data_IF_447489412447
#
_entry.id   IF_447489412447
#
_cell.length_a   1.000
_cell.length_b   1.000
_cell.length_c   1.000
_cell.angle_alpha   90.00
_cell.angle_beta   90.00
_cell.angle_gamma   90.00
#
_symmetry.space_group_name_H-M   'P 1'
#
loop_
_entity.id
_entity.type
_entity.pdbx_description
1 polymer ?
#
# COMPACT_ATOMS: atom_id res chain seq x y z
N UNK A 1 -15.34 -21.62 19.55
CA UNK A 1 -15.45 -22.07 18.27
C UNK A 1 -14.82 -21.61 17.05
N UNK A 2 -14.36 -21.91 16.23
CA UNK A 2 -13.97 -21.27 15.04
C UNK A 2 -15.06 -21.03 13.67
N UNK A 3 -15.50 -20.03 13.80
CA UNK A 3 -17.07 -19.45 13.06
C UNK A 3 -16.12 -19.70 11.16
N UNK A 4 -15.49 -20.02 11.01
CA UNK A 4 -15.31 -20.84 9.84
C UNK A 4 -15.04 -22.54 8.96
N UNK A 5 -15.99 -23.08 8.80
CA UNK A 5 -15.88 -24.39 8.35
C UNK A 5 -15.65 -24.99 7.19
N UNK A 6 -15.31 -23.83 6.19
CA UNK A 6 -14.66 -24.10 5.34
C UNK A 6 -13.46 -23.05 4.52
N UNK A 7 -12.70 -23.62 3.88
CA UNK A 7 -11.42 -22.31 3.56
C UNK A 7 -11.17 -22.56 1.84
N UNK A 8 -11.66 -21.31 1.46
CA UNK A 8 -11.06 -21.05 0.10
C UNK A 8 -9.93 -20.65 -0.14
N UNK A 9 -9.26 -20.97 -1.15
CA UNK A 9 -8.05 -20.29 -1.59
C UNK A 9 -8.29 -19.91 -2.89
N UNK A 10 -7.90 -18.81 -3.38
CA UNK A 10 -7.92 -17.95 -5.52
C UNK A 10 -6.16 -17.83 -5.23
N UNK A 11 -5.93 -18.24 -6.47
CA UNK A 11 -4.74 -17.33 -7.66
C UNK A 11 -5.38 -17.12 -8.71
N UNK A 12 -4.70 -15.73 -8.49
CA UNK A 12 -5.96 -14.96 -9.81
C UNK A 12 -4.48 -14.39 -10.73
N UNK A 13 -4.70 -15.11 -11.82
CA UNK A 13 -4.22 -14.19 -13.15
C UNK A 13 -4.65 -13.30 -13.64
N UNK A 14 -4.80 -12.98 -15.10
CA UNK A 14 -5.47 -11.77 -16.11
C UNK A 14 -6.85 -12.24 -16.27
N UNK A 15 -6.58 -13.40 -17.11
CA UNK A 15 -7.66 -13.94 -17.56
C UNK A 15 -8.65 -15.32 -17.12
N UNK A 16 -8.05 -16.05 -15.56
CA UNK A 16 -8.45 -17.11 -15.54
C UNK A 16 -8.14 -16.91 -13.72
N UNK A 17 -9.17 -17.75 -12.93
CA UNK A 17 -8.47 -17.65 -11.55
C UNK A 17 -8.54 -19.39 -11.03
N UNK A 18 -7.77 -19.82 -10.26
CA UNK A 18 -8.19 -21.23 -9.95
C UNK A 18 -8.61 -21.27 -8.11
N UNK A 19 -9.89 -21.87 -7.75
CA UNK A 19 -9.78 -21.89 -6.64
C UNK A 19 -10.48 -23.43 -6.09
N UNK A 20 -9.59 -23.41 -4.74
CA UNK A 20 -9.32 -24.81 -3.94
C UNK A 20 -10.17 -24.32 -2.69
N UNK A 21 -11.22 -25.20 -2.74
CA UNK A 21 -12.22 -25.30 -1.19
C UNK A 21 -11.70 -26.42 -0.52
N UNK A 22 -11.18 -25.99 0.57
CA UNK A 22 -11.11 -27.07 1.76
C UNK A 22 -12.43 -27.15 2.31
N UNK A 23 -13.13 -28.50 2.74
CA UNK A 23 -14.37 -28.39 3.01
C UNK A 23 -14.34 -28.71 4.78
N UNK A 24 -15.02 -28.51 5.15
CA UNK A 24 -15.12 -28.69 7.07
C UNK A 24 -13.50 -29.05 7.73
N UNK A 25 -12.43 -28.25 7.13
CA UNK A 25 -11.31 -27.93 7.17
C UNK A 25 -10.68 -29.36 7.60
N UNK A 26 -10.75 -30.13 6.60
CA UNK A 26 -10.13 -31.36 5.88
C UNK A 26 -9.86 -31.72 4.84
N UNK A 27 -8.15 -31.74 5.13
CA UNK A 27 -7.22 -31.43 4.35
C UNK A 27 -7.03 -32.48 3.40
N UNK A 28 -7.36 -33.58 3.22
CA UNK A 28 -7.56 -34.94 2.48
C UNK A 28 -8.10 -34.56 1.35
N UNK A 29 -9.11 -34.12 0.80
CA UNK A 29 -9.64 -34.04 -0.69
C UNK A 29 -10.08 -32.13 -0.46
N UNK A 30 -9.13 -31.57 -1.04
CA UNK A 30 -9.25 -30.00 -1.94
C UNK A 30 -9.48 -30.36 -2.92
N UNK A 31 -11.22 -29.79 -2.94
CA UNK A 31 -11.93 -29.23 -4.21
C UNK A 31 -11.16 -28.08 -5.29
N UNK A 32 -10.89 -28.63 -6.38
CA UNK A 32 -9.67 -27.87 -7.36
C UNK A 32 -11.14 -27.13 -8.37
N UNK A 33 -11.46 -26.02 -8.96
CA UNK A 33 -11.96 -25.49 -9.99
C UNK A 33 -11.28 -23.97 -10.75
N UNK A 34 -11.64 -24.00 -12.10
CA UNK A 34 -11.15 -22.79 -12.51
C UNK A 34 -11.87 -22.28 -13.02
N UNK A 35 -12.11 -21.08 -13.23
CA UNK A 35 -13.44 -19.69 -13.44
C UNK A 35 -12.49 -18.80 -14.27
N UNK A 36 -13.15 -18.52 -15.28
CA UNK A 36 -12.95 -17.00 -15.92
C UNK A 36 -12.63 -15.88 -15.27
N UNK A 37 -11.63 -15.22 -15.42
CA UNK A 37 -11.55 -13.92 -14.32
C UNK A 37 -12.80 -12.29 -14.71
N UNK A 38 -14.19 -12.74 -15.10
CA UNK A 38 -14.88 -11.99 -15.23
C UNK A 38 -16.45 -12.16 -13.96
N UNK A 39 -17.22 -11.09 -14.84
CA UNK A 39 -18.57 -11.64 -13.60
C UNK A 39 -19.20 -12.85 -13.79
N UNK A 40 -18.85 -13.44 -14.68
CA UNK A 40 -19.97 -15.06 -15.55
C UNK A 40 -19.22 -15.93 -14.55
N UNK A 41 -17.84 -15.76 -14.61
CA UNK A 41 -16.62 -16.78 -14.11
C UNK A 41 -16.92 -16.62 -12.27
N UNK A 42 -17.09 -15.33 -11.76
CA UNK A 42 -17.31 -15.20 -10.30
C UNK A 42 -18.66 -15.77 -10.18
N UNK A 43 -19.74 -15.63 -10.74
CA UNK A 43 -21.19 -16.28 -10.76
C UNK A 43 -21.37 -17.49 -10.80
N UNK A 44 -20.46 -18.06 -11.57
CA UNK A 44 -20.28 -19.56 -11.66
C UNK A 44 -19.18 -20.13 -10.13
N UNK A 45 -17.91 -19.40 -10.23
CA UNK A 45 -17.30 -19.72 -8.49
C UNK A 45 -18.75 -19.28 -7.62
N UNK A 46 -19.74 -18.45 -7.28
CA UNK A 46 -20.43 -18.53 -6.29
C UNK A 46 -21.70 -19.62 -6.28
N UNK A 47 -22.23 -19.87 -7.50
CA UNK A 47 -22.93 -21.52 -7.21
C UNK A 47 -22.30 -22.69 -7.20
N UNK A 48 -21.02 -22.86 -7.32
CA UNK A 48 -20.11 -24.08 -7.19
C UNK A 48 -19.95 -23.91 -6.11
N UNK A 49 -19.69 -22.94 -4.75
CA UNK A 49 -19.55 -22.52 -3.68
C UNK A 49 -20.57 -23.39 -2.89
N UNK A 50 -21.81 -22.84 -2.94
CA UNK A 50 -23.23 -22.93 -2.72
C UNK A 50 -24.07 -24.85 -3.16
N UNK A 51 -23.45 -25.00 -4.14
CA UNK A 51 -23.48 -26.57 -4.23
C UNK A 51 -22.96 -27.29 -3.41
N UNK A 52 -22.09 -26.86 -2.84
CA UNK A 52 -20.77 -27.64 -2.09
C UNK A 52 -20.97 -27.27 -0.34
N UNK A 53 -22.15 -26.88 -0.43
CA UNK A 53 -22.41 -26.15 0.78
C UNK A 53 -21.66 -24.77 1.70
N UNK A 54 -20.55 -24.50 0.91
CA UNK A 54 -20.11 -23.19 1.58
C UNK A 54 -20.53 -22.17 1.16
N UNK A 55 -20.84 -21.24 1.79
CA UNK A 55 -21.57 -19.80 1.97
C UNK A 55 -21.11 -18.91 2.63
N UNK A 56 -21.24 -17.38 2.72
CA UNK A 56 -20.58 -16.19 3.10
C UNK A 56 -20.40 -16.65 4.67
N UNK A 57 -21.00 -17.13 5.72
CA UNK A 57 -21.11 -17.07 6.70
C UNK A 57 -20.22 -18.53 7.19
N UNK A 58 -19.47 -19.33 6.59
CA UNK A 58 -19.44 -20.30 7.09
C UNK A 58 -18.23 -20.28 6.08
N UNK A 59 -17.47 -19.69 5.56
CA UNK A 59 -16.02 -20.09 4.28
C UNK A 59 -15.91 -18.41 4.66
N UNK A 60 -14.23 -18.83 4.83
CA UNK A 60 -13.27 -17.44 4.78
C UNK A 60 -12.44 -17.71 3.46
N UNK A 61 -12.66 -16.85 2.86
CA UNK A 61 -12.03 -17.02 1.06
C UNK A 61 -10.47 -16.20 1.19
N UNK A 62 -9.62 -16.80 1.10
CA UNK A 62 -8.74 -16.25 1.18
C UNK A 62 -7.69 -15.91 -0.28
N UNK A 63 -6.84 -14.83 -0.49
CA UNK A 63 -6.28 -14.44 -1.87
C UNK A 63 -5.26 -13.44 -1.82
N UNK A 64 -4.11 -14.08 -2.73
CA UNK A 64 -2.91 -13.17 -2.87
C UNK A 64 -3.45 -11.55 -3.50
N UNK A 65 -2.95 -10.67 -2.69
CA UNK A 65 -3.22 -9.51 -3.16
C UNK A 65 -2.45 -8.98 -4.96
N UNK A 66 -2.78 -9.69 -5.91
CA UNK A 66 -2.68 -9.71 -7.12
C UNK A 66 -3.20 -8.24 -7.75
N UNK A 67 -3.10 -7.24 -7.00
CA UNK A 67 -2.88 -5.96 -7.83
C UNK A 67 -4.76 -5.81 -8.43
N UNK A 68 -4.86 -5.21 -9.83
CA UNK A 68 -5.74 -5.21 -10.18
C UNK A 68 -6.46 -6.64 -10.59
N UNK A 69 -6.15 -7.48 -11.06
CA UNK A 69 -6.67 -8.64 -11.44
C UNK A 69 -7.54 -8.94 -10.39
N UNK A 70 -7.31 -8.88 -9.24
CA UNK A 70 -8.56 -9.14 -7.84
C UNK A 70 -9.20 -8.28 -7.25
N UNK A 71 -9.39 -7.12 -7.86
CA UNK A 71 -10.25 -6.42 -7.57
C UNK A 71 -11.53 -6.83 -7.99
N UNK A 72 -11.88 -7.19 -9.03
CA UNK A 72 -13.11 -7.79 -9.73
C UNK A 72 -14.05 -9.00 -8.77
N UNK A 73 -12.90 -10.22 -8.20
CA UNK A 73 -13.20 -10.65 -7.61
C UNK A 73 -13.72 -10.61 -6.18
N UNK A 74 -12.42 -9.62 -5.38
CA UNK A 74 -12.75 -8.79 -4.11
C UNK A 74 -13.78 -8.26 -4.20
N UNK A 75 -14.92 -7.43 -4.97
CA UNK A 75 -15.94 -6.54 -5.69
C UNK A 75 -17.20 -7.38 -4.98
N UNK A 76 -17.17 -8.59 -5.85
CA UNK A 76 -18.09 -9.43 -5.78
C UNK A 76 -18.42 -10.16 -5.14
N UNK A 77 -17.24 -11.08 -4.47
CA UNK A 77 -17.26 -12.00 -3.65
C UNK A 77 -17.83 -10.84 -2.28
N UNK A 78 -17.04 -9.12 -1.86
CA UNK A 78 -18.00 -9.12 -0.68
C UNK A 78 -19.60 -8.42 -1.13
N UNK A 79 -20.06 -8.49 -2.19
CA UNK A 79 -21.67 -8.19 -2.34
C UNK A 79 -22.17 -9.64 -2.42
N UNK A 80 -21.40 -10.65 -2.43
CA UNK A 80 -21.71 -11.80 -2.18
C UNK A 80 -22.02 -12.66 -0.38
N UNK A 81 -21.48 -11.41 0.54
CA UNK A 81 -21.02 -11.25 1.64
C UNK A 81 -20.23 -12.38 2.03
N UNK A 82 -19.47 -12.71 1.36
CA UNK A 82 -17.77 -14.07 1.94
C UNK A 82 -17.45 -13.08 3.33
N UNK A 83 -16.87 -13.47 3.99
CA UNK A 83 -15.42 -13.32 4.57
C UNK A 83 -14.30 -13.48 3.74
N UNK A 84 -13.50 -12.27 3.36
CA UNK A 84 -12.41 -11.97 2.60
C UNK A 84 -11.03 -11.61 3.54
N UNK A 85 -9.92 -12.85 2.81
CA UNK A 85 -8.94 -12.39 3.73
C UNK A 85 -7.59 -12.26 2.89
N UNK A 86 -7.78 -10.65 2.38
CA UNK A 86 -6.17 -10.42 1.01
C UNK A 86 -5.26 -10.67 1.96
N UNK A 87 -4.39 -11.62 1.53
CA UNK A 87 -2.60 -11.71 2.50
C UNK A 87 -1.78 -11.08 1.34
N UNK A 88 -0.61 -10.99 1.65
CA UNK A 88 0.70 -10.73 0.67
C UNK A 88 1.12 -11.97 0.35
N UNK A 89 1.41 -11.98 -0.37
CA UNK A 89 2.47 -13.41 -1.39
C UNK A 89 3.30 -14.02 -0.56
N UNK A 90 4.00 -13.08 0.34
CA UNK A 90 5.34 -13.28 0.92
C UNK A 90 4.81 -14.01 2.15
N UNK A 91 3.76 -14.25 2.80
CA UNK A 91 3.50 -14.42 3.51
C UNK A 91 3.11 -15.68 4.01
N UNK A 92 2.27 -15.79 2.86
CA UNK A 92 1.61 -17.46 2.38
C UNK A 92 3.04 -18.13 1.59
N UNK A 93 3.70 -18.01 0.96
CA UNK A 93 5.53 -18.39 0.56
C UNK A 93 5.86 -18.58 1.95
N UNK A 94 6.26 -18.03 3.12
CA UNK A 94 6.88 -18.08 3.70
C UNK A 94 6.29 -19.27 4.90
N UNK A 95 4.89 -19.39 4.91
CA UNK A 95 4.46 -20.28 5.90
C UNK A 95 4.19 -21.61 5.13
N UNK A 96 4.88 -21.52 4.09
CA UNK A 96 4.73 -23.15 3.68
C UNK A 96 5.81 -23.62 3.20
N UNK A 97 7.25 -23.02 3.78
CA UNK A 97 8.06 -23.63 3.01
C UNK A 97 8.68 -23.80 1.93
N UNK A 98 9.71 -24.30 1.47
CA UNK A 98 10.26 -24.85 0.76
C UNK A 98 9.57 -25.92 -0.09
N UNK A 99 8.78 -25.65 -1.43
CA UNK A 99 7.83 -26.72 -2.60
C UNK A 99 8.42 -26.63 -3.61
N UNK A 100 8.50 -28.11 -4.35
CA UNK A 100 8.73 -27.99 -5.65
C UNK A 100 7.66 -27.83 -6.22
N UNK A 101 7.55 -27.74 -7.60
CA UNK A 101 6.37 -27.70 -8.81
C UNK A 101 5.64 -25.83 -8.34
N UNK A 102 5.06 -25.47 -9.47
CA UNK A 102 4.52 -23.89 -9.71
C UNK A 102 3.44 -24.02 -10.99
N UNK A 103 2.64 -24.10 -10.26
CA UNK A 103 1.12 -24.18 -11.24
C UNK A 103 -0.05 -23.37 -10.56
N UNK A 104 -0.79 -22.44 -10.96
CA UNK A 104 -2.18 -21.88 -10.88
C UNK A 104 -3.04 -22.65 -9.61
N UNK A 105 -3.12 -23.91 -9.66
CA UNK A 105 -3.80 -24.82 -9.13
C UNK A 105 -3.40 -25.12 -7.85
N UNK A 106 -1.97 -24.87 -7.68
CA UNK A 106 -1.17 -25.33 -6.41
C UNK A 106 -1.14 -24.45 -5.67
N UNK A 107 -0.58 -22.96 -6.28
CA UNK A 107 -0.52 -22.02 -5.35
C UNK A 107 -2.11 -21.81 -4.72
N UNK A 108 -2.72 -22.12 -5.87
CA UNK A 108 -4.79 -21.83 -4.55
C UNK A 108 -4.69 -22.79 -3.58
N UNK A 109 -4.11 -23.88 -3.90
CA UNK A 109 -4.38 -24.40 -2.94
C UNK A 109 -3.38 -24.23 -1.75
N UNK A 110 -2.43 -23.88 -2.17
CA UNK A 110 -1.52 -23.09 -0.67
C UNK A 110 -1.93 -22.09 -0.44
N UNK A 111 -2.64 -21.02 -0.88
CA UNK A 111 -3.39 -20.57 -0.43
C UNK A 111 -4.56 -20.99 0.58
N UNK A 112 -5.45 -21.95 0.33
CA UNK A 112 -6.38 -22.46 0.88
C UNK A 112 -5.96 -22.96 2.61
N UNK A 113 -4.47 -23.72 2.32
CA UNK A 113 -4.26 -24.15 3.45
C UNK A 113 -3.55 -22.98 4.18
N UNK A 114 -3.16 -22.45 3.80
CA UNK A 114 -2.46 -21.07 4.52
C UNK A 114 -3.88 -20.31 5.26
N UNK A 115 -4.83 -20.15 4.84
CA UNK A 115 -5.84 -19.83 5.70
C UNK A 115 -6.44 -20.66 6.46
N UNK A 116 -6.47 -21.99 6.41
CA UNK A 116 -6.80 -22.95 7.44
C UNK A 116 -6.01 -23.42 8.51
N UNK A 117 -4.41 -22.95 8.57
CA UNK A 117 -3.85 -23.07 9.28
C UNK A 117 -3.57 -21.64 10.15
N UNK A 118 -4.08 -20.54 9.56
CA UNK A 118 -3.68 -19.14 10.52
C UNK A 118 -4.73 -18.26 10.58
N UNK A 119 -6.26 -18.81 10.56
CA UNK A 119 -7.33 -18.28 10.77
C UNK A 119 -7.64 -17.86 11.98
N UNK A 120 -6.49 -17.74 12.92
CA UNK A 120 -6.56 -17.21 14.02
C UNK A 120 -6.20 -15.53 13.56
N UNK A 121 -5.54 -15.75 13.02
CA UNK A 121 -4.74 -15.06 12.50
C UNK A 121 -5.42 -13.44 11.63
N UNK A 122 -6.15 -14.42 11.22
CA UNK A 122 -6.94 -13.91 9.25
C UNK A 122 -7.36 -12.48 9.90
N UNK A 123 -6.98 -11.09 8.95
CA UNK A 123 -7.64 -10.01 9.10
C UNK A 123 -8.75 -9.99 7.90
N UNK A 124 -9.90 -9.81 8.40
CA UNK A 124 -11.21 -9.71 7.54
C UNK A 124 -11.01 -8.66 6.58
N UNK A 125 -11.05 -8.32 5.31
CA UNK A 125 -10.66 -6.95 4.20
C UNK A 125 -11.27 -6.41 4.26
N UNK A 126 -11.50 -5.18 4.42
CA UNK A 126 -11.89 -4.04 4.65
C UNK A 126 -12.09 -3.25 3.27
N UNK A 127 -13.34 -3.38 2.75
CA UNK A 127 -13.40 -2.31 1.14
C UNK A 127 -12.98 -1.04 1.44
N UNK A 128 -11.86 -0.44 0.24
CA UNK A 128 -11.77 1.36 1.06
C UNK A 128 -12.91 1.55 0.11
N UNK A 129 -13.82 2.79 0.62
CA UNK A 129 -14.69 3.72 0.14
C UNK A 129 -14.37 3.86 -1.30
N UNK A 130 -15.39 4.09 -2.07
CA UNK A 130 -14.85 4.38 -3.32
C UNK A 130 -14.32 5.82 -3.71
N UNK A 131 -14.58 6.64 -2.87
CA UNK A 131 -13.62 7.92 -2.99
C UNK A 131 -12.24 7.43 -3.21
N UNK A 132 -11.88 6.80 -1.71
CA UNK A 132 -10.41 6.54 -1.38
C UNK A 132 -9.71 5.64 -2.66
N UNK A 133 -10.67 4.16 -3.51
CA UNK A 133 -10.31 4.48 -4.70
C UNK A 133 -9.95 5.12 -5.82
N UNK A 134 -11.10 5.66 -5.97
CA UNK A 134 -11.20 7.08 -7.13
C UNK A 134 -9.86 7.58 -6.95
N UNK A 135 -9.51 8.49 -5.56
CA UNK A 135 -8.32 8.90 -5.00
C UNK A 135 -6.77 8.06 -5.30
N UNK A 136 -6.66 7.01 -5.08
CA UNK A 136 -5.69 6.04 -5.48
C UNK A 136 -5.72 5.52 -6.61
N UNK A 137 -6.53 5.84 -7.91
CA UNK A 137 -6.19 5.50 -9.36
C UNK A 137 -5.33 7.15 -9.50
N UNK A 138 -6.39 8.11 -9.21
CA UNK A 138 -5.52 9.63 -9.99
C UNK A 138 -3.79 9.76 -8.91
N UNK A 139 -4.25 9.60 -8.07
CA UNK A 139 -2.20 9.03 -7.72
C UNK A 139 -1.39 8.89 -8.15
N UNK A 140 -1.87 7.22 -8.48
CA UNK A 140 -1.13 6.26 -9.43
C UNK A 140 -1.34 7.13 -10.84
N UNK A 141 -1.89 7.48 -11.55
CA UNK A 141 -1.78 8.28 -12.88
C UNK A 141 -1.00 9.76 -12.64
N UNK A 142 -1.07 10.22 -11.80
CA UNK A 142 0.06 10.98 -11.35
C UNK A 142 0.96 10.67 -11.24
N UNK A 143 1.59 9.78 -10.64
CA UNK A 143 2.89 9.33 -10.29
C UNK A 143 3.43 8.99 -11.77
N UNK A 144 2.60 7.95 -12.17
CA UNK A 144 3.32 7.79 -14.28
C UNK A 144 3.68 8.83 -14.87
N UNK A 145 2.33 10.08 -14.80
CA UNK A 145 2.61 11.31 -15.50
C UNK A 145 3.95 12.32 -15.25
N UNK A 146 4.31 11.95 -13.99
CA UNK A 146 5.14 12.65 -13.69
C UNK A 146 6.72 12.13 -13.71
N UNK A 147 6.48 10.54 -13.51
CA UNK A 147 8.07 10.03 -13.97
C UNK A 147 7.84 10.20 -15.28
N UNK A 148 6.92 10.05 -16.27
CA UNK A 148 7.09 10.35 -17.67
C UNK A 148 7.85 11.62 -18.06
N UNK A 149 7.53 12.80 -17.41
CA UNK A 149 8.01 14.19 -17.40
C UNK A 149 9.58 14.46 -16.94
N UNK A 150 9.48 13.68 -16.09
CA UNK A 150 11.13 13.36 -15.59
C UNK A 150 11.67 13.20 -16.85
N UNK A 151 11.69 11.75 -17.22
CA UNK A 151 12.56 11.07 -18.57
C UNK A 151 12.43 12.25 -19.57
N UNK A 152 11.79 12.79 -19.58
CA UNK A 152 11.95 13.54 -20.99
C UNK A 152 12.54 14.73 -20.54
N UNK A 153 12.40 15.27 -19.31
CA UNK A 153 13.34 17.01 -19.01
C UNK A 153 14.46 15.93 -18.93
N UNK A 154 14.70 14.75 -18.13
CA UNK A 154 16.30 14.81 -18.02
C UNK A 154 17.24 13.87 -19.50
N UNK A 155 16.71 13.83 -20.19
CA UNK A 155 17.47 13.05 -21.80
C UNK A 155 17.64 14.68 -22.05
N UNK A 156 16.59 15.29 -22.42
CA UNK A 156 16.96 17.39 -22.53
C UNK A 156 18.23 17.60 -22.15
N UNK A 157 18.54 17.44 -20.97
CA UNK A 157 19.29 18.00 -20.04
C UNK A 157 20.22 17.71 -20.28
N UNK A 158 20.35 16.21 -20.64
CA UNK A 158 21.61 15.23 -20.61
C UNK A 158 22.53 15.68 -22.14
N UNK A 159 20.98 15.81 -22.88
CA UNK A 159 21.60 16.24 -24.54
C UNK A 159 22.29 17.76 -24.27
N UNK A 160 22.20 18.49 -23.37
CA UNK A 160 22.45 19.75 -23.55
C UNK A 160 24.06 19.65 -23.61
N UNK A 161 24.89 18.88 -22.88
CA UNK A 161 26.24 19.29 -22.38
C UNK A 161 27.07 18.20 -23.68
N UNK A 162 26.20 17.48 -24.57
CA UNK A 162 26.80 17.01 -25.73
C UNK A 162 26.56 17.79 -27.09
N UNK A 163 25.30 17.98 -27.18
CA UNK A 163 25.02 18.58 -28.67
C UNK A 163 23.27 19.89 -28.34
N UNK A 164 24.30 20.80 -28.56
CA UNK A 164 22.88 22.05 -28.58
C UNK A 164 21.91 22.21 -29.25
N UNK A 165 22.60 21.92 -30.40
CA UNK A 165 21.65 21.72 -31.91
C UNK A 165 20.42 20.42 -31.95
N UNK A 166 20.87 19.41 -31.48
CA UNK A 166 20.18 18.23 -30.95
C UNK A 166 19.56 18.23 -29.88
N UNK A 167 19.98 18.68 -28.56
CA UNK A 167 19.02 19.25 -27.85
C UNK A 167 17.83 20.69 -28.09
N UNK A 168 18.18 21.34 -29.08
CA UNK A 168 16.98 22.16 -29.44
C UNK A 168 15.75 21.55 -30.84
N UNK A 169 16.49 20.30 -31.17
CA UNK A 169 15.33 19.26 -31.71
C UNK A 169 14.88 18.79 -30.91
N UNK A 170 15.35 18.20 -29.93
CA UNK A 170 14.38 17.29 -28.66
C UNK A 170 13.58 18.21 -28.14
N UNK A 171 13.93 19.22 -27.54
CA UNK A 171 12.80 20.22 -27.01
C UNK A 171 11.74 20.27 -27.62
N UNK A 172 12.17 20.88 -29.53
CA UNK A 172 11.01 21.24 -29.66
C UNK A 172 10.04 20.40 -30.37
N UNK A 173 10.55 19.15 -29.96
CA UNK A 173 9.45 18.06 -30.31
C UNK A 173 8.78 17.28 -29.23
N UNK A 174 9.35 17.68 -28.19
CA UNK A 174 8.81 17.38 -26.88
C UNK A 174 7.79 18.23 -25.91
N UNK A 175 7.98 19.61 -26.64
CA UNK A 175 7.33 20.80 -26.29
C UNK A 175 6.01 20.54 -26.12
N UNK A 176 4.89 20.27 -26.74
CA UNK A 176 3.78 19.98 -26.99
C UNK A 176 3.60 18.44 -26.04
N UNK A 177 4.08 17.76 -25.88
CA UNK A 177 4.10 16.24 -24.92
C UNK A 177 4.18 16.54 -23.49
N UNK A 178 5.08 17.75 -23.17
CA UNK A 178 5.43 18.26 -21.82
C UNK A 178 3.67 19.21 -21.37
N UNK A 179 3.25 19.67 -22.42
CA UNK A 179 2.62 21.03 -22.11
C UNK A 179 1.31 20.20 -21.99
N UNK A 180 1.11 18.52 -22.58
CA UNK A 180 -0.14 17.94 -22.39
C UNK A 180 -0.15 17.12 -21.07
N UNK A 181 1.02 16.95 -20.59
CA UNK A 181 1.30 16.26 -19.26
C UNK A 181 1.00 17.34 -18.19
N UNK A 182 1.72 18.51 -18.02
CA UNK A 182 1.25 19.32 -16.99
C UNK A 182 -0.03 19.91 -16.85
N UNK A 183 -0.97 19.91 -18.51
CA UNK A 183 -2.43 20.90 -17.90
C UNK A 183 -3.19 19.38 -17.81
N UNK A 184 -2.53 17.75 -18.02
CA UNK A 184 -3.33 16.74 -16.65
C UNK A 184 -2.86 16.50 -15.64
N UNK A 185 -1.34 16.89 -15.09
CA UNK A 185 -1.12 16.97 -13.68
C UNK A 185 -2.12 17.50 -13.34
N UNK A 186 -2.27 19.12 -13.86
CA UNK A 186 -2.93 20.14 -12.94
C UNK A 186 -5.11 19.78 -12.96
N UNK A 187 -5.17 19.35 -13.67
CA UNK A 187 -6.53 18.49 -13.95
C UNK A 187 -7.18 17.05 -12.89
N UNK A 188 -5.73 16.66 -13.07
CA UNK A 188 -5.46 15.53 -11.60
C UNK A 188 -5.38 16.27 -10.69
N UNK A 189 -4.85 17.41 -10.08
CA UNK A 189 -4.57 17.81 -8.65
C UNK A 189 -6.04 18.85 -8.49
N UNK A 190 -7.05 19.09 -9.29
CA UNK A 190 -8.04 20.23 -9.35
C UNK A 190 -9.11 18.77 -9.14
N UNK A 191 -9.07 17.82 -9.54
CA UNK A 191 -9.76 16.84 -9.25
C UNK A 191 -9.82 16.28 -7.43
N UNK A 192 -8.55 15.96 -7.65
CA UNK A 192 -8.19 15.63 -6.07
C UNK A 192 -8.68 16.55 -4.81
N UNK A 193 -8.51 17.71 -5.36
CA UNK A 193 -9.18 18.59 -4.56
C UNK A 193 -11.04 18.61 -4.33
N UNK A 194 -11.58 18.21 -5.44
CA UNK A 194 -12.89 18.61 -5.03
C UNK A 194 -12.96 17.30 -4.63
N UNK A 195 -12.89 15.87 -4.86
CA UNK A 195 -12.82 14.76 -3.70
C UNK A 195 -12.11 14.98 -2.65
N UNK A 196 -11.71 15.76 -1.85
CA UNK A 196 -11.37 16.42 -0.52
C UNK A 196 -12.49 17.24 -0.09
N UNK A 197 -13.02 18.42 -0.72
CA UNK A 197 -14.10 18.69 -0.43
C UNK A 197 -15.15 18.38 -0.40
N UNK A 198 -15.32 17.58 -0.88
CA UNK A 198 -16.91 16.87 -1.21
C UNK A 198 -16.95 15.88 -0.38
N UNK A 199 -16.27 15.17 0.60
CA UNK A 199 -16.18 14.31 1.34
C UNK A 199 -15.61 14.48 3.01
N UNK A 200 -16.65 14.82 3.95
CA UNK A 200 -16.43 15.70 5.41
C UNK A 200 -15.66 14.95 5.85
N UNK A 201 -15.15 13.43 5.77
CA UNK A 201 -14.76 12.57 6.72
C UNK A 201 -13.37 12.76 6.03
N UNK A 202 -13.28 12.25 4.65
CA UNK A 202 -12.10 12.57 3.78
C UNK A 202 -10.95 14.09 4.42
N UNK A 203 -11.96 15.04 4.17
CA UNK A 203 -11.37 16.30 4.46
C UNK A 203 -11.21 16.53 5.93
N UNK A 204 -11.71 15.84 6.75
CA UNK A 204 -11.00 15.96 8.46
C UNK A 204 -9.96 15.17 8.64
N UNK A 205 -10.08 14.43 8.07
CA UNK A 205 -8.44 13.44 8.26
C UNK A 205 -7.72 14.10 7.27
N UNK A 206 -7.73 14.77 6.44
CA UNK A 206 -6.75 15.74 5.45
C UNK A 206 -6.09 16.60 5.62
N UNK A 207 -6.80 17.48 6.42
CA UNK A 207 -7.05 18.66 7.04
C UNK A 207 -5.69 18.08 8.74
N UNK A 208 -6.43 17.42 8.83
CA UNK A 208 -5.88 16.63 10.34
C UNK A 208 -4.11 16.44 10.12
N UNK A 209 -3.90 15.57 9.04
CA UNK A 209 -2.72 15.10 8.53
C UNK A 209 -1.94 16.39 8.11
N UNK A 210 -2.27 17.49 6.95
CA UNK A 210 -1.38 18.15 6.59
C UNK A 210 -1.60 19.54 7.67
N UNK A 211 -1.68 19.38 8.79
CA UNK A 211 -1.65 20.24 9.57
C UNK A 211 0.02 19.96 10.22
N UNK A 212 -0.01 18.94 10.02
CA UNK A 212 1.69 18.26 10.79
C UNK A 212 2.78 19.01 10.05
N UNK A 213 3.31 19.66 10.39
CA UNK A 213 4.42 20.65 9.50
C UNK A 213 5.43 19.69 8.63
N UNK A 214 5.29 19.87 7.31
CA UNK A 214 6.27 19.07 6.36
C UNK A 214 5.25 18.53 5.53
N UNK A 215 4.45 17.93 6.84
CA UNK A 215 3.23 16.93 5.24
C UNK A 215 2.29 17.78 4.30
N UNK A 216 2.79 17.38 3.16
CA UNK A 216 2.66 17.99 1.88
C UNK A 216 0.89 17.08 1.41
N UNK A 217 0.22 17.68 0.81
CA UNK A 217 -1.29 16.97 -0.04
C UNK A 217 -0.84 15.48 -0.50
N UNK A 218 -0.28 15.49 -1.19
CA UNK A 218 0.48 14.62 -2.29
C UNK A 218 0.36 13.27 -1.08
N UNK A 219 1.80 13.56 -0.03
CA UNK A 219 1.88 12.58 0.92
C UNK A 219 0.53 12.35 2.28
N UNK A 220 -0.31 13.21 2.67
CA UNK A 220 -1.18 12.97 2.86
C UNK A 220 -2.58 11.94 2.29
N UNK A 221 -2.56 12.77 0.90
CA UNK A 221 -3.42 11.27 0.19
C UNK A 221 -2.98 9.89 0.08
N UNK A 222 -1.84 9.92 0.07
CA UNK A 222 -1.15 8.32 -0.23
C UNK A 222 -1.40 7.58 1.51
N UNK A 223 -0.87 8.54 2.56
CA UNK A 223 -1.44 8.33 3.77
C UNK A 223 -2.64 7.55 3.97
N UNK A 224 -3.26 8.58 3.35
CA UNK A 224 -4.96 7.62 3.59
C UNK A 224 -5.42 6.81 2.56
N UNK A 225 -4.86 6.95 1.54
CA UNK A 225 -5.09 5.68 0.44
C UNK A 225 -4.69 4.19 1.15
N UNK A 226 -3.01 4.15 1.79
CA UNK A 226 -2.34 2.96 2.15
C UNK A 226 -2.69 2.24 3.80
N UNK A 227 -3.47 3.23 4.07
CA UNK A 227 -4.04 2.99 6.05
C UNK A 227 -5.22 2.88 5.54
N UNK A 228 -6.35 2.71 4.45
CA UNK A 228 -7.63 3.35 4.22
C UNK A 228 -7.91 3.88 5.41
N UNK A 229 -7.84 5.19 4.98
CA UNK A 229 -7.99 6.15 6.31
C UNK A 229 -8.07 5.81 7.52
N UNK A 230 -6.94 5.19 7.97
CA UNK A 230 -5.98 5.32 9.16
C UNK A 230 -6.73 4.51 9.71
N UNK A 231 -7.94 3.45 9.00
CA UNK A 231 -8.41 2.18 9.91
C UNK A 231 -7.21 0.96 10.16
N UNK A 232 -6.33 0.20 9.32
CA UNK A 232 -5.94 -0.79 8.66
C UNK A 232 -4.89 -0.77 9.98
N UNK A 233 -4.42 0.39 10.28
CA UNK A 233 -3.56 -0.22 11.93
C UNK A 233 -3.94 0.37 13.15
N UNK A 234 -3.68 0.08 13.99
CA UNK A 234 -4.32 0.55 15.01
C UNK A 234 -3.13 1.17 16.33
N UNK A 235 -2.01 1.03 15.35
CA UNK A 235 -0.65 1.47 16.03
C UNK A 235 0.34 2.08 15.23
N UNK A 236 0.58 3.59 15.52
CA UNK A 236 1.14 4.13 14.72
C UNK A 236 2.93 3.19 14.65
N UNK A 237 3.40 2.41 15.34
CA UNK A 237 4.45 1.98 15.06
C UNK A 237 4.18 1.00 13.72
N UNK A 238 3.15 0.55 13.72
CA UNK A 238 2.83 -0.68 12.62
C UNK A 238 2.94 -0.22 11.45
N UNK A 239 2.29 1.17 11.24
CA UNK A 239 2.11 2.19 10.11
C UNK A 239 3.80 2.46 9.60
N UNK A 240 4.53 2.58 10.87
CA UNK A 240 5.70 2.83 10.50
C UNK A 240 6.80 1.92 10.16
N UNK A 241 6.42 0.64 10.43
CA UNK A 241 7.18 -0.50 10.03
C UNK A 241 6.47 -1.03 8.87
N UNK A 242 5.20 -0.77 8.21
CA UNK A 242 4.67 -0.49 7.00
C UNK A 242 4.97 -0.01 5.76
N UNK A 243 5.71 1.57 6.49
CA UNK A 243 6.14 2.54 5.98
C UNK A 243 7.80 2.45 5.71
N UNK A 244 8.98 1.25 6.51
CA UNK A 244 9.98 1.34 6.08
C UNK A 244 10.54 2.27 6.97
N UNK A 245 10.18 3.14 7.96
CA UNK A 245 11.08 3.64 8.48
C UNK A 245 11.44 3.14 10.13
N UNK A 246 10.74 2.07 10.51
CA UNK A 246 11.62 1.14 11.58
C UNK A 246 12.88 0.50 10.62
N UNK A 247 13.81 0.45 11.45
CA UNK A 247 14.80 -0.50 11.40
C UNK A 247 14.68 -2.11 12.16
N UNK A 248 14.54 -3.40 11.78
CA UNK A 248 15.50 -4.15 12.38
C UNK A 248 16.29 -4.56 13.03
N UNK A 249 16.35 -4.84 14.13
CA UNK A 249 18.14 -5.80 14.40
C UNK A 249 17.99 -6.78 13.59
N UNK A 250 19.42 -6.94 13.56
CA UNK A 250 19.37 -8.26 13.23
C UNK A 250 21.17 -8.86 13.36
N UNK A 251 20.78 -9.74 15.35
CA UNK A 251 21.26 -10.53 16.01
C UNK A 251 20.90 -11.65 16.05
N UNK A 252 22.07 -12.66 15.84
CA UNK A 252 22.10 -14.15 16.50
C UNK A 252 23.17 -14.40 17.34
N UNK A 253 22.63 -14.76 18.59
CA UNK A 253 23.12 -15.56 19.74
C UNK A 253 24.25 -13.69 19.88
N UNK A 254 25.83 -14.29 20.49
CA UNK A 254 27.20 -13.32 20.73
C UNK A 254 27.68 -13.05 19.56
N UNK A 255 27.95 -13.83 18.32
CA UNK A 255 28.49 -13.74 17.38
C UNK A 255 28.47 -12.85 16.06
N UNK A 256 26.79 -12.94 16.02
CA UNK A 256 26.23 -11.97 14.75
C UNK A 256 25.99 -10.74 15.22
N UNK A 257 26.00 -9.91 15.38
CA UNK A 257 25.68 -8.68 15.37
C UNK A 257 25.75 -7.54 13.67
N UNK A 258 25.03 -8.10 12.86
CA UNK A 258 24.55 -7.18 11.84
C UNK A 258 23.93 -5.94 11.86
N UNK A 259 24.25 -5.26 10.59
CA UNK A 259 23.51 -3.43 10.99
C UNK A 259 21.96 -3.71 10.56
N UNK A 260 20.97 -3.17 11.63
CA UNK A 260 19.78 -2.85 11.43
C UNK A 260 19.75 -2.18 10.18
N UNK A 261 18.56 -2.68 9.64
CA UNK A 261 17.98 -2.70 7.93
C UNK A 261 16.42 -3.19 8.54
N UNK A 262 16.08 -1.71 7.56
CA UNK A 262 14.72 -1.86 6.90
C UNK A 262 14.38 -2.85 6.13
N UNK A 263 13.07 -3.36 6.64
CA UNK A 263 12.44 -4.46 6.23
C UNK A 263 12.03 -4.59 4.52
N UNK A 264 12.58 -5.67 3.95
CA UNK A 264 12.62 -5.39 1.99
C UNK A 264 10.61 -5.02 1.28
N UNK A 265 10.12 -5.67 2.24
CA UNK A 265 8.31 -5.72 1.87
C UNK A 265 8.13 -3.90 2.01
N UNK A 266 8.84 -3.33 2.75
CA UNK A 266 8.44 -1.99 2.96
C UNK A 266 7.69 -1.18 2.16
N UNK A 267 6.56 -0.42 2.12
CA UNK A 267 6.16 0.46 1.23
C UNK A 267 6.97 1.65 0.71
N UNK A 268 7.71 1.33 -0.28
CA UNK A 268 9.22 2.24 -1.15
C UNK A 268 8.25 3.54 -1.38
N UNK A 269 6.94 3.72 -2.14
CA UNK A 269 6.28 5.04 -2.10
C UNK A 269 6.10 5.82 -0.98
N UNK A 270 5.60 5.11 -0.24
CA UNK A 270 4.86 5.41 1.43
C UNK A 270 6.59 6.59 2.01
N UNK A 271 7.55 5.39 2.08
CA UNK A 271 9.02 5.55 2.13
C UNK A 271 9.28 6.87 1.57
N UNK A 272 9.20 7.44 0.34
CA UNK A 272 9.91 8.19 -0.19
C UNK A 272 9.24 9.66 -0.03
N UNK A 273 8.18 9.66 -0.15
CA UNK A 273 6.62 10.54 0.28
C UNK A 273 7.43 10.92 1.66
N UNK A 274 7.50 10.52 2.84
CA UNK A 274 7.95 10.93 3.98
C UNK A 274 9.10 11.11 3.92
N UNK A 275 10.09 11.12 3.44
CA UNK A 275 11.74 11.74 3.24
C UNK A 275 11.21 13.05 2.61
N UNK A 276 10.41 13.24 1.59
CA UNK A 276 10.29 14.64 1.25
C UNK A 276 9.73 15.45 2.49
N UNK A 277 8.17 14.82 3.20
CA UNK A 277 8.48 15.51 4.32
C UNK A 277 9.25 16.00 5.39
N UNK A 278 10.06 14.86 5.79
CA UNK A 278 11.12 14.79 6.83
C UNK A 278 12.20 16.00 6.02
N UNK A 279 12.57 16.50 5.19
CA UNK A 279 13.08 17.28 4.54
C UNK A 279 12.56 18.80 4.79
N UNK A 280 11.44 18.98 4.67
CA UNK A 280 10.86 19.94 5.14
C UNK A 280 10.42 20.28 6.40
N UNK A 281 10.15 19.14 6.73
CA UNK A 281 9.72 19.51 8.41
C UNK A 281 11.10 19.64 9.37
N UNK A 282 12.71 19.54 8.61
CA UNK A 282 13.80 19.60 9.06
C UNK A 282 13.70 21.51 8.70
N UNK A 283 13.63 22.06 7.86
CA UNK A 283 13.69 23.17 7.52
C UNK A 283 12.42 24.11 8.04
N UNK A 284 11.42 23.96 8.58
CA UNK A 284 9.87 24.70 8.59
C UNK A 284 9.86 24.59 9.95
N UNK A 285 9.78 22.83 11.34
CA UNK A 285 9.32 23.08 11.92
C UNK A 285 10.44 23.14 12.75
N UNK A 286 10.78 24.48 14.14
CA UNK A 286 11.57 24.45 14.97
C UNK A 286 11.62 23.38 15.54
N UNK A 287 11.13 22.46 16.72
CA UNK A 287 11.35 21.67 16.95
C UNK A 287 11.83 20.20 16.55
N UNK A 288 12.12 19.94 15.50
CA UNK A 288 11.97 19.03 14.80
C UNK A 288 13.80 19.64 13.81
N UNK A 289 13.94 21.07 13.31
CA UNK A 289 14.92 21.18 12.99
C UNK A 289 16.68 21.33 14.22
N UNK A 290 15.77 21.40 15.25
CA UNK A 290 16.51 21.53 16.77
C UNK A 290 17.16 19.92 16.86
N UNK A 291 16.22 19.52 16.96
CA UNK A 291 16.36 17.62 17.02
C UNK A 291 17.10 17.56 15.82
N UNK A 292 16.99 17.60 14.54
CA UNK A 292 18.17 17.40 14.20
C UNK A 292 19.12 17.58 14.05
N UNK A 293 19.58 18.82 13.86
CA UNK A 293 21.00 19.95 14.46
C UNK A 293 21.58 18.85 15.71
N UNK A 294 21.03 18.95 16.93
CA UNK A 294 21.67 18.28 18.24
C UNK A 294 22.09 16.83 17.60
N UNK A 295 21.19 16.41 16.83
CA UNK A 295 21.11 14.62 16.46
C UNK A 295 22.90 14.25 15.45
N UNK A 296 23.32 15.64 15.04
CA UNK A 296 24.26 15.44 14.14
C UNK A 296 24.98 15.88 14.58
N UNK A 297 25.01 16.60 15.64
CA UNK A 297 26.31 17.53 16.23
C UNK A 297 26.60 16.17 17.57
N UNK A 298 25.82 15.28 18.02
CA UNK A 298 26.10 14.28 18.81
C UNK A 298 26.87 13.02 18.23
N UNK A 299 27.26 13.11 16.63
CA UNK A 299 27.87 12.57 15.65
C UNK A 299 26.56 11.01 15.21
N UNK A 300 25.64 11.26 14.95
CA UNK A 300 24.54 10.78 14.21
C UNK A 300 24.54 11.03 13.12
N UNK A 301 24.75 10.21 11.93
CA UNK A 301 24.54 9.94 10.70
C UNK A 301 23.08 11.01 10.33
N UNK A 302 23.48 11.49 9.29
CA UNK A 302 22.45 12.71 8.51
C UNK A 302 21.17 11.36 7.88
N UNK A 303 21.67 10.75 7.56
CA UNK A 303 20.14 9.94 6.91
C UNK A 303 19.53 8.93 8.37
N UNK A 304 20.17 8.84 9.13
CA UNK A 304 20.18 7.67 10.54
C UNK A 304 18.78 9.06 11.43
N UNK A 305 19.53 10.32 11.56
CA UNK A 305 18.65 11.15 12.01
C UNK A 305 17.01 11.93 11.00
N UNK A 306 17.03 11.65 9.27
CA UNK A 306 16.36 11.98 9.17
C UNK A 306 15.00 10.69 9.06
N UNK A 307 15.58 9.54 9.51
CA UNK A 307 14.95 8.44 9.50
C UNK A 307 14.18 8.41 10.73
N UNK A 308 14.81 9.10 11.92
CA UNK A 308 14.17 9.34 12.82
C UNK A 308 12.73 10.23 13.14
N UNK A 309 12.93 11.18 12.14
CA UNK A 309 11.85 12.38 11.78
C UNK A 309 10.78 11.55 10.86
N UNK A 310 11.47 11.28 10.04
CA UNK A 310 10.31 10.25 9.57
C UNK A 310 9.47 9.41 10.42
N UNK A 311 9.78 8.86 11.51
CA UNK A 311 9.05 7.89 12.29
C UNK A 311 8.22 9.04 13.36
N UNK A 312 8.99 10.10 13.45
CA UNK A 312 8.37 11.27 14.64
C UNK A 312 7.01 12.03 13.85
N UNK A 313 7.20 12.26 12.38
CA UNK A 313 6.03 12.66 11.45
C UNK A 313 4.81 11.68 11.68
N UNK A 314 5.09 9.95 11.38
CA UNK A 314 3.87 9.37 11.36
C UNK A 314 3.46 9.21 12.76
N UNK A 315 4.04 9.15 13.50
CA UNK A 315 3.44 9.34 15.22
C UNK A 315 2.75 10.62 15.21
N UNK A 316 3.23 12.20 15.28
CA UNK A 316 2.46 13.37 15.22
C UNK A 316 0.96 13.24 14.41
N UNK A 317 0.75 12.78 12.92
CA UNK A 317 -0.23 12.60 11.84
C UNK A 317 -1.63 11.18 12.51
N UNK A 318 -0.98 10.22 13.31
CA UNK A 318 -1.65 9.36 13.70
C UNK A 318 -2.23 10.14 15.32
N UNK A 319 -1.14 10.68 15.82
CA UNK A 319 -1.86 11.57 17.00
C UNK A 319 -3.20 12.44 16.77
N UNK A 320 -2.30 13.45 15.64
CA UNK A 320 -3.66 13.87 15.41
C UNK A 320 -5.38 13.20 14.76
N UNK A 321 -5.03 12.15 14.11
CA UNK A 321 -6.33 11.88 13.71
C UNK A 321 -7.17 11.05 15.25
N UNK A 322 -6.36 10.42 15.88
CA UNK A 322 -6.33 9.68 16.61
C UNK A 322 -7.37 10.27 17.84
N UNK A 323 -6.88 11.91 18.05
CA UNK A 323 -7.18 12.65 18.77
C UNK A 323 -8.18 14.00 18.27
N UNK A 324 -8.46 13.03 16.79
CA UNK A 324 -9.64 14.57 16.16
C UNK A 324 -8.82 15.66 16.42
N UNK A 325 -7.84 15.89 16.50
CA UNK A 325 -7.43 17.72 16.89
C UNK A 325 -6.27 17.84 15.29
N UNK A 326 -6.24 19.26 15.44
CA UNK A 326 -4.80 19.56 14.37
C UNK A 326 -3.49 19.33 14.90
N UNK A 327 -2.51 19.70 14.54
CA UNK A 327 -0.95 19.23 15.06
C UNK A 327 -0.44 20.87 15.38
N UNK A 328 -0.67 21.53 16.65
CA UNK A 328 -0.49 23.02 16.90
C UNK A 328 1.40 22.38 17.52
N UNK A 329 2.16 23.46 16.81
CA UNK A 329 3.73 23.62 16.78
C UNK A 329 4.12 24.32 18.34
N UNK A 330 4.86 23.57 18.94
CA UNK A 330 4.79 24.26 20.11
C UNK A 330 6.14 25.36 20.39
N UNK A 331 5.80 26.61 20.51
CA UNK A 331 6.60 27.53 20.61
C UNK A 331 7.71 27.05 21.66
N UNK A 332 8.82 27.21 20.73
CA UNK A 332 10.04 26.85 21.89
C UNK A 332 10.65 28.20 22.69
N UNK A 333 10.30 28.51 23.73
CA UNK A 333 10.69 29.62 24.81
C UNK A 333 12.09 29.39 24.63
#
# INVERSE_FOLDING_TARGET
>A
MNKFKHFLGIDVSKEFFDAVLILEGKKEHPVHNQFINNYKGIRALVKWLRDMGATGENTLVCLEHTGMYGKLIIKYLIGFSFSLWVEMSLRIIKSIGIQRGKNDKIDAERIAFYALKNVESAVIYRAPRQVVDKIRTLLSLRDKLTTNKLRLLQYDNEMVDFDKELTKISTKFNKNTLAGINKDLLSIEKQLDKFIKEDENLNKIFNQATSVTGVGKITALYLICFTNEFTMYSNPRQLACYAGVVPFEHTSGKSIKGRAKVHYMANKTLKKHLHLCAMAATNYDPEIKQYYQRKVEEGKSKMLVMNNVRNKLIHRICSCIKNEKLFEVKKIE
#
